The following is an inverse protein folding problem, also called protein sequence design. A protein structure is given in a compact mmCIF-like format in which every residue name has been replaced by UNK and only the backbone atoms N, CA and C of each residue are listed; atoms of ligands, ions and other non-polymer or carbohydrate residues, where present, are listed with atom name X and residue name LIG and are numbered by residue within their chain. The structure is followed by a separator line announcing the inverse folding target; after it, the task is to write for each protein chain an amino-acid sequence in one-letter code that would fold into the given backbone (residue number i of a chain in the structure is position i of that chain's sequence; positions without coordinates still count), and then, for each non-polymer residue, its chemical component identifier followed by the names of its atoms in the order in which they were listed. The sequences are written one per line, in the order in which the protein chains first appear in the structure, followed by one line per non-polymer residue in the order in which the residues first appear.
data_IF_745846339121
#
_entry.id   IF_745846339121
#
_cell.length_a   1.000
_cell.length_b   1.000
_cell.length_c   1.000
_cell.angle_alpha   90.00
_cell.angle_beta   90.00
_cell.angle_gamma   90.00
#
_symmetry.space_group_name_H-M   'P 1'
#
loop_
_entity.id
_entity.type
_entity.pdbx_description
1 polymer ?
#
# COMPACT_ATOMS: atom_id res chain seq x y z
N UNK A 1 1.55 -14.96 2.03
CA UNK A 1 1.44 -13.62 2.33
C UNK A 1 1.13 -13.12 1.12
N UNK A 2 -0.10 -12.79 0.67
CA UNK A 2 -0.33 -12.33 -0.56
C UNK A 2 -0.26 -11.02 -1.44
N UNK A 3 0.72 -10.99 -2.58
CA UNK A 3 1.12 -9.35 -2.74
C UNK A 3 -0.32 -8.16 -2.37
N UNK A 4 0.35 -6.88 -2.33
CA UNK A 4 -0.58 -5.91 -2.45
C UNK A 4 -1.87 -6.23 -3.28
N UNK A 5 -1.21 -6.28 -4.78
CA UNK A 5 -1.91 -6.02 -5.76
C UNK A 5 -2.52 -7.28 -5.94
N UNK A 6 -2.64 -8.75 -5.20
CA UNK A 6 -3.13 -10.05 -5.10
C UNK A 6 -4.62 -9.39 -4.86
N UNK A 7 -4.50 -9.36 -3.68
CA UNK A 7 -5.46 -8.78 -2.13
C UNK A 7 -6.44 -7.69 -3.12
N UNK A 8 -5.97 -6.53 -3.61
CA UNK A 8 -6.92 -6.03 -4.15
C UNK A 8 -7.82 -6.19 -5.76
N UNK A 9 -7.34 -7.54 -5.97
CA UNK A 9 -7.47 -7.85 -7.06
C UNK A 9 -8.58 -8.95 -6.88
N UNK A 10 -8.19 -9.46 -5.67
CA UNK A 10 -9.37 -10.44 -4.71
C UNK A 10 -10.90 -9.61 -4.43
N UNK A 11 -10.35 -8.40 -3.91
CA UNK A 11 -11.32 -7.35 -3.07
C UNK A 11 -12.39 -6.88 -4.27
N UNK A 12 -11.70 -6.44 -5.73
CA UNK A 12 -12.56 -6.34 -6.62
C UNK A 12 -13.04 -7.34 -7.14
N UNK A 13 -12.97 -8.11 -7.42
CA UNK A 13 -13.66 -9.56 -8.04
C UNK A 13 -14.86 -9.71 -6.57
N UNK A 14 -14.40 -9.43 -5.94
CA UNK A 14 -16.15 -9.79 -4.77
C UNK A 14 -16.89 -8.59 -4.72
N UNK A 15 -16.07 -7.27 -5.32
CA UNK A 15 -16.89 -6.03 -5.06
C UNK A 15 -18.13 -6.47 -6.73
N UNK A 16 -17.29 -6.75 -7.57
CA UNK A 16 -17.96 -6.82 -9.07
C UNK A 16 -18.88 -7.84 -9.19
N UNK A 17 -18.56 -9.24 -8.49
CA UNK A 17 -19.31 -10.36 -8.24
C UNK A 17 -20.61 -9.73 -7.46
N UNK A 18 -20.76 -9.41 -6.28
CA UNK A 18 -21.49 -8.91 -5.60
C UNK A 18 -22.58 -7.83 -6.47
N UNK A 19 -21.90 -6.74 -7.29
CA UNK A 19 -22.63 -6.04 -8.05
C UNK A 19 -23.70 -7.10 -9.10
N UNK A 20 -23.80 -8.33 -9.28
CA UNK A 20 -24.55 -8.78 -10.43
C UNK A 20 -23.29 -8.52 -11.84
N UNK A 21 -22.38 -8.46 -11.56
CA UNK A 21 -21.25 -8.54 -12.74
C UNK A 21 -20.63 -9.70 -12.76
N UNK A 22 -20.98 -10.14 -14.54
CA UNK A 22 -19.71 -11.46 -14.37
C UNK A 22 -18.62 -10.94 -14.91
N UNK A 23 -17.83 -11.61 -14.08
CA UNK A 23 -15.79 -11.04 -14.26
C UNK A 23 -15.46 -12.39 -14.59
N UNK A 24 -14.28 -11.95 -15.44
CA UNK A 24 -13.43 -12.92 -15.98
C UNK A 24 -11.59 -12.58 -15.46
N UNK A 25 -11.41 -13.06 -14.37
CA UNK A 25 -9.96 -12.16 -14.00
C UNK A 25 -8.83 -13.63 -15.40
N UNK A 26 -7.66 -12.47 -15.61
CA UNK A 26 -6.75 -13.15 -16.29
C UNK A 26 -5.62 -12.57 -15.59
N UNK A 27 -5.22 -13.58 -14.68
CA UNK A 27 -3.55 -13.68 -14.19
C UNK A 27 -2.37 -13.54 -14.77
N UNK A 28 -1.31 -12.98 -14.91
CA UNK A 28 0.06 -13.01 -15.57
C UNK A 28 1.06 -13.95 -14.68
N UNK A 29 0.93 -14.29 -13.22
CA UNK A 29 1.64 -15.01 -12.65
C UNK A 29 1.61 -16.45 -13.10
N UNK A 30 0.60 -17.31 -13.26
CA UNK A 30 0.17 -18.90 -14.37
C UNK A 30 1.10 -19.01 -15.41
N UNK A 31 1.81 -18.12 -15.84
CA UNK A 31 3.07 -18.00 -16.21
C UNK A 31 4.00 -19.47 -15.80
N UNK A 32 4.22 -20.67 -16.31
CA UNK A 32 5.11 -21.12 -15.83
C UNK A 32 6.27 -21.08 -15.06
N UNK A 33 6.94 -21.98 -14.40
CA UNK A 33 8.84 -22.13 -14.21
C UNK A 33 9.37 -22.13 -15.31
N UNK A 34 10.77 -21.43 -15.33
CA UNK A 34 11.62 -21.36 -15.90
C UNK A 34 11.13 -20.03 -17.53
N UNK A 35 12.44 -20.04 -18.23
CA UNK A 35 12.72 -19.34 -19.26
C UNK A 35 11.22 -19.73 -20.70
N UNK A 36 11.30 -21.04 -20.89
CA UNK A 36 10.65 -21.86 -21.86
C UNK A 36 9.29 -21.80 -21.31
N UNK A 37 8.95 -21.77 -19.78
CA UNK A 37 7.42 -22.15 -19.48
C UNK A 37 7.16 -20.74 -19.50
N UNK A 38 7.63 -19.60 -19.16
CA UNK A 38 7.06 -17.97 -19.01
C UNK A 38 7.08 -18.00 -20.40
N UNK A 39 7.73 -17.92 -21.28
CA UNK A 39 7.57 -17.70 -22.57
C UNK A 39 5.83 -18.27 -23.27
N UNK A 40 6.15 -19.76 -23.21
CA UNK A 40 4.91 -20.14 -23.89
C UNK A 40 3.39 -19.84 -22.20
N UNK A 41 3.80 -20.14 -21.11
CA UNK A 41 2.61 -18.89 -20.68
C UNK A 41 2.26 -17.83 -20.54
N UNK A 42 3.13 -16.80 -21.46
CA UNK A 42 3.15 -15.59 -21.71
C UNK A 42 2.02 -15.34 -23.26
N UNK A 43 2.78 -16.34 -24.10
CA UNK A 43 1.78 -16.40 -24.88
C UNK A 43 0.40 -16.91 -24.81
N UNK A 44 0.16 -17.89 -24.52
CA UNK A 44 -1.23 -18.62 -23.87
C UNK A 44 -2.04 -17.17 -23.11
N UNK A 45 -1.19 -16.61 -22.28
CA UNK A 45 -2.18 -15.30 -21.23
C UNK A 45 -2.46 -14.02 -22.73
N UNK A 46 -1.60 -13.79 -23.79
CA UNK A 46 -2.28 -12.91 -24.62
C UNK A 46 -3.34 -13.90 -25.74
N UNK A 47 -3.33 -14.91 -26.07
CA UNK A 47 -4.37 -15.27 -26.85
C UNK A 47 -5.51 -15.61 -25.81
N UNK A 48 -5.41 -15.88 -24.82
CA UNK A 48 -6.24 -15.95 -23.26
C UNK A 48 -7.20 -14.86 -23.52
N UNK A 49 -6.57 -13.36 -23.51
CA UNK A 49 -6.80 -11.76 -23.64
C UNK A 49 -7.19 -11.59 -24.69
N UNK A 50 -7.02 -12.29 -26.04
CA UNK A 50 -7.25 -11.86 -27.22
C UNK A 50 -8.76 -12.19 -27.62
N UNK A 51 -8.84 -13.59 -26.66
CA UNK A 51 -9.95 -14.08 -27.10
C UNK A 51 -11.30 -13.31 -26.11
N UNK A 52 -10.95 -13.27 -25.28
CA UNK A 52 -11.74 -12.89 -23.98
C UNK A 52 -12.07 -11.13 -23.88
N UNK A 53 -10.85 -10.67 -24.54
CA UNK A 53 -11.40 -8.96 -25.10
C UNK A 53 -12.59 -8.92 -26.46
N UNK A 54 -12.89 -10.07 -27.01
CA UNK A 54 -13.43 -9.97 -28.32
C UNK A 54 -15.53 -10.03 -27.29
N UNK A 55 -15.37 -10.98 -26.44
CA UNK A 55 -16.42 -11.49 -25.76
C UNK A 55 -16.84 -10.14 -24.57
N UNK A 56 -15.89 -9.68 -24.14
CA UNK A 56 -15.88 -8.50 -22.45
C UNK A 56 -16.77 -7.34 -23.25
N UNK A 57 -17.43 -6.66 -22.56
CA UNK A 57 -17.91 -5.56 -22.55
C UNK A 57 -17.23 -4.17 -21.93
N UNK A 58 -16.23 -4.47 -20.52
CA UNK A 58 -15.65 -2.96 -20.43
C UNK A 58 -14.06 -4.25 -20.11
N UNK A 59 -12.69 -3.72 -19.79
CA UNK A 59 -11.26 -4.33 -19.48
C UNK A 59 -11.06 -3.85 -18.15
N UNK A 60 -10.79 -4.19 -17.46
CA UNK A 60 -10.01 -3.32 -16.28
C UNK A 60 -8.64 -3.84 -15.63
N UNK A 61 -7.81 -2.98 -16.19
CA UNK A 61 -6.40 -3.06 -15.82
C UNK A 61 -5.62 -2.45 -14.14
N UNK A 62 -5.35 -3.67 -13.86
CA UNK A 62 -5.14 -3.74 -12.16
C UNK A 62 -3.25 -2.81 -12.39
N UNK A 63 -2.86 -2.46 -13.33
CA UNK A 63 -1.44 -2.02 -13.41
C UNK A 63 -1.35 -1.28 -14.79
N UNK A 64 -1.01 -0.13 -14.81
CA UNK A 64 -0.61 0.81 -16.14
C UNK A 64 0.45 0.14 -16.94
N UNK A 65 1.43 -0.33 -16.68
CA UNK A 65 2.47 -1.33 -17.54
C UNK A 65 1.87 -2.16 -18.33
N UNK A 66 0.77 -3.10 -17.70
CA UNK A 66 0.41 -4.42 -18.45
C UNK A 66 -0.23 -3.87 -19.55
N UNK A 67 -1.37 -3.22 -19.03
CA UNK A 67 -2.44 -2.22 -19.99
C UNK A 67 -1.32 -1.84 -21.39
N UNK A 68 -0.21 -0.81 -21.29
CA UNK A 68 0.62 -0.25 -22.44
C UNK A 68 0.89 -2.08 -23.01
N UNK A 69 0.97 -2.84 -22.26
CA UNK A 69 1.85 -4.42 -22.97
C UNK A 69 0.58 -4.82 -23.71
N UNK A 70 -0.59 -4.96 -23.10
CA UNK A 70 -1.43 -5.64 -24.47
C UNK A 70 -2.45 -4.59 -24.91
N UNK A 71 -2.50 -3.32 -24.93
CA UNK A 71 -3.04 -2.89 -26.09
C UNK A 71 -3.16 -2.63 -27.08
N UNK A 72 -2.45 -3.21 -27.51
CA UNK A 72 -1.71 -3.63 -29.90
C UNK A 72 -2.86 -4.90 -29.89
N UNK A 73 -3.08 -5.61 -28.95
CA UNK A 73 -3.87 -7.09 -28.88
C UNK A 73 -5.75 -6.65 -28.58
N UNK A 74 -6.23 -5.70 -27.91
CA UNK A 74 -7.30 -5.26 -27.72
C UNK A 74 -8.17 -4.80 -29.03
N UNK A 75 -9.58 -5.35 -29.03
CA UNK A 75 -10.18 -4.16 -30.20
C UNK A 75 -10.69 -2.72 -29.77
N UNK A 76 -10.07 -1.96 -30.91
CA UNK A 76 -10.55 -0.55 -30.48
C UNK A 76 -11.86 -0.27 -30.04
N UNK A 77 -12.70 -0.58 -29.99
CA UNK A 77 -13.91 -0.54 -29.25
C UNK A 77 -13.84 -0.85 -27.98
N UNK A 78 -13.48 -1.64 -27.54
CA UNK A 78 -13.77 -1.79 -26.13
C UNK A 78 -13.20 -1.31 -25.22
N UNK A 79 -14.14 -0.80 -24.12
CA UNK A 79 -14.11 0.68 -22.96
C UNK A 79 -12.74 -0.53 -22.21
N UNK A 80 -12.15 0.61 -21.57
CA UNK A 80 -10.92 0.12 -21.15
C UNK A 80 -10.69 1.19 -19.87
N UNK A 81 -10.46 0.31 -18.69
CA UNK A 81 -10.47 1.12 -17.14
C UNK A 81 -8.78 1.12 -17.06
N UNK A 82 -8.49 1.92 -16.02
CA UNK A 82 -7.23 1.17 -14.98
C UNK A 82 -7.05 1.30 -13.95
N UNK A 83 -6.46 0.87 -12.87
CA UNK A 83 -6.29 1.24 -11.45
C UNK A 83 -4.29 1.45 -11.26
N UNK A 84 -4.35 2.79 -10.87
CA UNK A 84 -2.91 3.47 -10.38
C UNK A 84 -2.97 2.88 -8.73
N UNK A 85 -1.67 2.44 -8.69
CA UNK A 85 -1.26 2.10 -7.15
C UNK A 85 -0.38 3.53 -6.38
N UNK A 86 0.55 4.06 -7.65
CA UNK A 86 1.14 4.90 -7.25
C UNK A 86 2.43 5.03 -8.53
N UNK A 87 3.78 4.44 -8.00
CA UNK A 87 5.09 4.69 -8.60
C UNK A 87 4.94 4.70 -9.95
N UNK A 88 4.40 3.59 -10.06
CA UNK A 88 4.61 3.10 -12.10
C UNK A 88 3.77 4.17 -12.56
N UNK A 89 3.25 5.45 -11.79
CA UNK A 89 2.48 6.91 -12.62
C UNK A 89 3.53 7.80 -12.05
N UNK A 90 4.24 7.98 -11.65
CA UNK A 90 4.72 8.90 -10.99
C UNK A 90 6.78 9.08 -11.88
N UNK A 91 6.72 10.87 -12.35
CA UNK A 91 7.45 10.80 -12.67
C UNK A 91 8.00 10.16 -14.36
N UNK A 92 9.43 9.69 -14.42
CA UNK A 92 9.98 8.55 -15.45
C UNK A 92 9.33 8.01 -15.99
N UNK A 93 8.12 7.02 -15.00
CA UNK A 93 7.17 6.12 -15.17
C UNK A 93 5.89 6.26 -15.79
N UNK A 94 5.77 7.57 -16.27
CA UNK A 94 4.48 8.00 -16.50
C UNK A 94 4.45 8.16 -17.77
N UNK A 95 5.14 8.78 -18.50
CA UNK A 95 5.62 8.88 -20.31
C UNK A 95 5.28 7.87 -21.09
N UNK A 96 5.78 6.41 -20.64
CA UNK A 96 5.26 5.20 -21.29
C UNK A 96 4.45 4.49 -21.58
N UNK A 97 3.41 4.94 -20.07
CA UNK A 97 1.90 4.52 -20.34
C UNK A 97 1.24 5.54 -20.14
N UNK A 98 1.46 7.11 -20.49
CA UNK A 98 0.48 8.30 -20.82
C UNK A 98 -0.38 8.06 -21.81
N UNK A 99 0.07 7.34 -22.77
CA UNK A 99 -0.77 7.05 -23.96
C UNK A 99 -1.91 6.19 -23.86
N UNK A 100 -1.94 5.42 -22.95
CA UNK A 100 -2.77 3.91 -22.92
C UNK A 100 -3.90 4.49 -22.32
N UNK A 101 -3.08 5.13 -20.60
CA UNK A 101 -4.11 6.01 -20.18
C UNK A 101 -5.20 6.71 -20.54
N UNK A 102 -4.72 7.78 -21.30
CA UNK A 102 -5.20 9.05 -21.61
C UNK A 102 -6.44 8.34 -22.37
N UNK A 103 -6.17 6.98 -23.51
CA UNK A 103 -7.22 6.58 -24.21
C UNK A 103 -8.40 5.22 -23.28
N UNK A 104 -8.38 5.13 -21.89
CA UNK A 104 -9.47 4.57 -20.67
C UNK A 104 -10.19 5.46 -20.58
N UNK A 105 -11.88 4.91 -20.63
CA UNK A 105 -12.42 5.90 -20.36
C UNK A 105 -12.59 6.70 -18.60
N UNK A 106 -12.20 6.10 -17.79
CA UNK A 106 -11.65 6.52 -16.65
C UNK A 106 -10.63 5.48 -15.91
N UNK A 107 -10.03 6.38 -14.97
CA UNK A 107 -8.69 5.51 -13.69
C UNK A 107 -9.49 5.40 -12.52
N UNK A 108 -9.13 4.76 -11.94
CA UNK A 108 -8.89 4.69 -10.44
C UNK A 108 -7.71 4.83 -10.18
N UNK A 109 -7.35 5.66 -8.72
CA UNK A 109 -6.38 6.30 -8.03
C UNK A 109 -6.33 5.36 -6.78
N UNK A 110 -5.66 4.60 -5.81
CA UNK A 110 -5.62 4.11 -4.77
C UNK A 110 -5.78 5.58 -3.43
N UNK A 111 -4.95 6.37 -4.13
CA UNK A 111 -5.04 7.45 -2.79
C UNK A 111 -5.17 8.81 -3.84
N UNK A 112 -5.37 9.51 -2.77
CA UNK A 112 -5.91 11.10 -3.17
C UNK A 112 -4.04 11.64 -3.92
N UNK A 113 -3.40 11.15 -2.98
CA UNK A 113 -1.64 11.66 -3.46
C UNK A 113 -1.46 11.04 -4.82
N UNK A 114 -1.67 9.45 -5.16
CA UNK A 114 -1.18 9.43 -6.38
C UNK A 114 -2.29 9.97 -7.60
N UNK A 115 -3.68 10.40 -7.64
CA UNK A 115 -4.43 11.48 -8.07
C UNK A 115 -3.99 12.43 -8.78
N UNK A 116 -3.49 13.36 -7.16
CA UNK A 116 -2.96 14.51 -7.45
C UNK A 116 -1.65 14.87 -8.59
N UNK A 117 -0.90 13.85 -8.16
CA UNK A 117 0.39 13.63 -9.06
C UNK A 117 -0.09 13.36 -10.47
N UNK A 118 -0.90 11.97 -10.70
CA UNK A 118 -1.21 12.29 -12.36
C UNK A 118 -1.64 13.45 -12.79
N UNK A 119 -2.70 14.17 -11.97
CA UNK A 119 -3.46 15.48 -12.14
C UNK A 119 -2.35 16.55 -12.71
N UNK A 120 -1.00 16.62 -12.13
CA UNK A 120 -0.79 17.94 -12.06
C UNK A 120 0.42 17.57 -13.25
N UNK A 121 0.44 16.75 -13.95
CA UNK A 121 1.04 16.09 -14.96
C UNK A 121 0.76 16.68 -16.26
N UNK A 122 1.41 17.26 -17.51
CA UNK A 122 0.44 18.08 -18.73
C UNK A 122 -0.38 16.65 -19.39
N UNK A 123 -1.40 17.30 -19.83
CA UNK A 123 -2.28 16.14 -20.96
C UNK A 123 -3.57 16.67 -20.41
N UNK A 124 -4.18 15.85 -21.02
CA UNK A 124 -6.25 15.58 -21.36
C UNK A 124 -6.07 14.13 -20.70
N UNK A 125 -6.03 14.11 -18.51
CA UNK A 125 -6.34 12.96 -18.11
C UNK A 125 -8.11 12.57 -18.22
N UNK A 126 -8.46 11.28 -18.49
CA UNK A 126 -9.99 10.72 -18.46
C UNK A 126 -10.02 11.11 -17.02
N UNK A 127 -11.41 10.59 -16.31
CA UNK A 127 -11.61 11.29 -15.64
C UNK A 127 -10.97 10.11 -14.21
N UNK A 128 -10.66 10.72 -12.94
CA UNK A 128 -9.74 9.77 -11.90
C UNK A 128 -10.25 10.00 -11.20
N UNK A 129 -10.64 9.00 -10.40
CA UNK A 129 -11.62 9.21 -9.28
C UNK A 129 -10.45 8.08 -8.21
N UNK A 130 -10.32 8.65 -7.11
CA UNK A 130 -10.16 8.01 -5.90
C UNK A 130 -11.09 6.92 -5.36
N UNK A 131 -10.30 5.57 -5.22
CA UNK A 131 -10.70 4.27 -4.51
C UNK A 131 -10.18 3.76 -3.71
N UNK A 132 -9.69 3.73 -2.43
CA UNK A 132 -9.33 3.23 -1.36
C UNK A 132 -9.25 1.65 -1.09
N UNK A 133 -8.44 0.96 -0.98
CA UNK A 133 -8.63 -0.70 -1.58
C UNK A 133 -9.01 -0.10 0.52
N UNK A 134 -9.92 -1.82 0.36
CA UNK A 134 -10.12 -1.72 2.30
C UNK A 134 -9.25 -2.75 2.89
N UNK A 135 -9.70 -3.05 4.01
CA UNK A 135 -8.62 -3.30 5.36
C UNK A 135 -9.40 -4.87 5.25
N UNK A 136 -8.24 -6.02 4.23
CA UNK A 136 -8.52 -7.62 4.40
C UNK A 136 -8.29 -7.84 5.50
N UNK A 137 -7.27 -7.70 5.86
CA UNK A 137 -6.50 -8.62 7.14
C UNK A 137 -7.92 -8.92 8.16
N UNK A 138 -8.50 -8.36 8.98
CA UNK A 138 -9.48 -8.06 9.99
C UNK A 138 -10.69 -8.62 9.08
N UNK A 139 -11.58 -10.05 10.05
CA UNK A 139 -12.67 -9.82 10.28
C UNK A 139 -13.14 -8.81 10.76
N UNK A 140 -14.64 -9.14 9.77
CA UNK A 140 -15.74 -7.78 10.62
C UNK A 140 -16.27 -8.08 11.86
N UNK A 141 -16.17 -6.49 12.47
CA UNK A 141 -16.32 -6.65 14.40
C UNK A 141 -15.30 -7.33 15.22
N UNK A 142 -13.99 -7.21 14.84
CA UNK A 142 -12.86 -7.69 15.89
C UNK A 142 -12.64 -6.56 16.52
N UNK A 143 -12.92 -7.12 17.91
CA UNK A 143 -12.44 -5.57 18.46
C UNK A 143 -11.18 -5.28 18.90
N UNK A 144 -10.52 -4.48 19.61
CA UNK A 144 -8.79 -3.80 19.37
C UNK A 144 -8.50 -4.71 20.75
N UNK A 145 -7.50 -5.30 20.75
CA UNK A 145 -6.46 -5.83 21.53
C UNK A 145 -6.19 -4.76 22.43
N UNK A 146 -6.39 -4.16 24.13
CA UNK A 146 -5.75 -3.45 24.82
C UNK A 146 -4.52 -3.03 24.86
N UNK A 147 -3.95 -2.14 24.72
CA UNK A 147 -2.43 -1.71 24.17
C UNK A 147 -1.54 -2.50 25.19
N UNK A 148 -0.16 -2.75 25.32
CA UNK A 148 0.77 -2.99 26.00
C UNK A 148 1.37 -2.10 26.74
N UNK A 149 2.36 -2.34 27.78
CA UNK A 149 2.92 -1.32 28.37
C UNK A 149 3.81 -0.85 27.51
N UNK A 150 4.34 0.20 28.23
CA UNK A 150 5.57 0.60 27.02
C UNK A 150 5.57 1.04 26.01
N UNK A 151 6.39 1.56 24.66
CA UNK A 151 5.88 1.87 23.59
C UNK A 151 6.72 0.74 22.82
N UNK A 152 5.84 0.44 22.27
CA UNK A 152 5.99 -1.09 21.35
C UNK A 152 5.59 -1.06 19.71
N UNK A 153 6.82 -0.86 19.14
CA UNK A 153 6.69 -0.13 17.41
C UNK A 153 6.39 -1.40 16.71
N UNK A 154 5.97 -1.29 15.83
CA UNK A 154 5.64 -2.46 14.66
C UNK A 154 6.21 -1.76 13.51
N UNK A 155 6.92 -2.03 12.66
CA UNK A 155 6.94 -1.99 10.89
C UNK A 155 6.55 -3.06 10.27
N UNK A 156 5.53 -3.16 9.18
CA UNK A 156 5.14 -4.17 8.40
C UNK A 156 5.76 -3.78 6.83
N UNK A 157 6.69 -4.39 6.48
CA UNK A 157 7.11 -4.14 4.94
C UNK A 157 7.96 -5.34 4.64
N UNK A 158 8.19 -4.80 2.92
CA UNK A 158 9.11 -6.36 2.47
C UNK A 158 10.10 -5.36 2.94
N UNK A 159 11.59 -6.45 2.93
CA UNK A 159 13.06 -5.68 3.52
C UNK A 159 13.84 -6.05 1.96
N UNK A 160 13.35 -5.13 1.13
CA UNK A 160 13.80 -5.61 -0.52
C UNK A 160 14.96 -4.03 -0.11
N UNK A 161 15.98 -4.51 -0.65
CA UNK A 161 16.64 -3.26 -1.37
C UNK A 161 16.45 -2.25 -2.29
N UNK A 162 15.38 -2.12 -3.24
CA UNK A 162 14.94 -1.91 -4.17
C UNK A 162 13.56 -0.49 -3.15
N UNK A 163 13.17 -1.07 -2.30
CA UNK A 163 11.90 -0.79 -0.99
C UNK A 163 12.88 0.08 0.00
N UNK A 164 14.11 0.79 0.04
CA UNK A 164 14.42 1.40 1.05
C UNK A 164 13.50 2.38 1.32
N UNK A 165 13.35 2.77 0.63
CA UNK A 165 12.12 4.02 0.98
C UNK A 165 10.79 3.94 2.44
N UNK A 166 10.71 2.52 2.42
CA UNK A 166 9.92 2.06 3.65
C UNK A 166 10.24 2.85 5.26
N UNK A 167 11.75 3.53 5.10
CA UNK A 167 12.39 4.20 6.36
C UNK A 167 12.58 3.08 7.42
N UNK A 168 13.41 2.30 7.00
CA UNK A 168 13.70 1.37 8.58
C UNK A 168 15.52 2.04 8.75
N UNK A 169 15.76 2.74 7.71
CA UNK A 169 16.94 3.30 7.90
C UNK A 169 16.90 4.47 8.89
N UNK A 170 15.84 5.31 8.86
CA UNK A 170 15.39 6.57 9.16
C UNK A 170 14.92 6.28 10.60
N UNK A 171 14.24 5.41 11.02
CA UNK A 171 13.54 4.87 12.07
C UNK A 171 14.96 4.17 13.20
N UNK A 172 15.61 3.74 12.25
CA UNK A 172 16.90 3.00 12.98
C UNK A 172 17.71 4.09 13.64
N UNK A 173 17.80 5.35 12.96
CA UNK A 173 18.88 6.71 13.11
C UNK A 173 18.03 7.63 14.24
N UNK A 174 16.80 7.45 14.04
CA UNK A 174 15.61 8.08 15.05
C UNK A 174 15.48 7.46 16.46
N UNK A 175 15.58 6.07 16.36
CA UNK A 175 16.10 5.14 17.41
C UNK A 175 17.15 5.29 18.37
N UNK A 176 18.57 5.65 17.72
CA UNK A 176 19.51 5.45 18.00
C UNK A 176 19.81 6.93 19.28
N UNK A 177 18.85 7.77 19.05
CA UNK A 177 18.28 9.09 19.31
C UNK A 177 17.39 9.20 19.84
N UNK A 178 16.72 8.22 20.74
CA UNK A 178 15.60 8.34 21.21
C UNK A 178 15.73 8.65 23.37
N UNK A 179 17.05 7.46 23.58
CA UNK A 179 17.53 7.88 24.74
C UNK A 179 16.83 5.94 25.53
N UNK A 180 17.46 6.34 26.69
CA UNK A 180 16.24 5.56 27.53
C UNK A 180 15.17 5.41 27.72
N UNK A 181 14.36 4.16 27.74
CA UNK A 181 12.89 4.22 28.08
C UNK A 181 12.39 3.02 28.03
N UNK A 182 11.60 2.46 28.46
CA UNK A 182 10.42 0.90 28.06
C UNK A 182 10.11 1.23 26.03
N UNK A 183 11.38 0.97 25.53
CA UNK A 183 10.60 0.64 24.16
C UNK A 183 10.95 -0.20 23.32
N UNK A 184 10.26 -1.22 22.64
CA UNK A 184 10.87 -2.21 21.77
C UNK A 184 10.41 -2.29 20.51
N UNK A 185 10.71 -2.63 19.47
CA UNK A 185 10.60 -2.66 17.92
C UNK A 185 10.91 -3.77 17.30
N UNK A 186 9.44 -4.16 17.00
CA UNK A 186 9.12 -5.57 16.10
C UNK A 186 9.01 -5.14 14.81
N UNK A 187 10.28 -5.62 13.60
CA UNK A 187 10.14 -5.70 12.30
C UNK A 187 9.68 -7.09 11.76
N UNK A 188 8.05 -7.08 10.96
CA UNK A 188 7.52 -7.92 10.32
C UNK A 188 8.06 -7.89 8.96
N UNK A 189 8.66 -9.34 8.23
CA UNK A 189 8.70 -8.49 6.70
C UNK A 189 9.82 -9.15 6.43
N UNK A 190 10.72 -9.87 5.48
CA UNK A 190 11.94 -10.35 5.05
C UNK A 190 12.11 -9.66 3.18
N UNK A 191 13.49 -9.98 2.85
CA UNK A 191 13.72 -9.33 1.46
C UNK A 191 15.35 -9.43 1.79
N UNK A 192 16.44 -9.06 0.79
CA UNK A 192 17.27 -9.05 0.42
C UNK A 192 18.34 -7.71 1.58
N UNK A 193 17.67 -6.98 1.30
CA UNK A 193 17.95 -5.91 2.29
C UNK A 193 18.09 -5.78 3.93
N UNK A 194 17.68 -7.50 4.54
CA UNK A 194 17.67 -7.74 5.98
C UNK A 194 18.67 -7.83 6.66
N UNK A 195 20.33 -8.22 6.18
CA UNK A 195 20.85 -8.68 6.35
C UNK A 195 21.49 -7.40 7.19
N UNK A 196 21.65 -6.12 6.21
CA UNK A 196 22.39 -5.28 6.16
C UNK A 196 21.10 -3.86 7.29
N UNK A 197 19.98 -4.48 7.46
CA UNK A 197 19.27 -3.60 8.11
C UNK A 197 19.60 -4.54 9.71
N UNK A 198 20.01 -5.63 9.78
CA UNK A 198 20.33 -6.04 11.29
C UNK A 198 21.34 -5.69 11.38
N UNK A 199 22.84 -5.87 11.07
CA UNK A 199 23.61 -4.59 11.01
C UNK A 199 23.76 -3.30 11.19
N UNK A 200 23.29 -2.92 10.62
CA UNK A 200 22.79 -1.21 11.14
C UNK A 200 21.96 -1.21 12.73
N UNK A 201 21.39 -1.94 12.86
CA UNK A 201 20.63 -2.12 14.30
C UNK A 201 22.09 -2.52 15.33
N UNK A 202 22.59 -3.31 14.87
CA UNK A 202 23.53 -3.62 16.00
C UNK A 202 24.80 -2.77 16.48
N UNK A 203 25.20 -1.82 15.25
CA UNK A 203 26.31 -0.96 14.51
C UNK A 203 25.69 0.23 15.99
N UNK A 204 24.10 0.64 15.59
CA UNK A 204 23.41 1.42 16.17
C UNK A 204 23.58 0.86 18.10
N UNK A 205 23.72 -0.05 19.04
CA UNK A 205 23.24 -0.14 19.94
C UNK A 205 22.22 -0.56 20.35
N UNK A 206 21.25 -0.89 19.24
CA UNK A 206 20.02 -1.69 19.13
C UNK A 206 19.46 -2.80 19.17
N UNK A 207 20.33 -4.03 19.02
CA UNK A 207 20.00 -5.19 19.49
C UNK A 207 19.22 -5.85 20.20
N UNK A 208 19.23 -5.31 21.52
CA UNK A 208 18.25 -6.38 22.54
C UNK A 208 17.23 -5.69 22.46
N UNK A 209 16.58 -4.66 21.38
CA UNK A 209 15.60 -3.65 21.59
C UNK A 209 14.61 -4.36 20.09
N UNK A 210 15.22 -4.55 19.70
CA UNK A 210 15.17 -5.09 17.84
C UNK A 210 14.66 -6.27 17.68
N UNK A 211 13.52 -6.34 17.10
CA UNK A 211 13.21 -8.23 16.54
C UNK A 211 12.85 -8.01 15.25
N UNK A 212 13.20 -9.02 14.50
CA UNK A 212 12.96 -9.30 12.93
C UNK A 212 12.25 -10.46 13.22
N UNK A 213 10.93 -10.54 12.87
CA UNK A 213 10.37 -11.58 12.65
C UNK A 213 10.07 -12.47 11.94
N UNK A 214 10.57 -11.92 10.57
CA UNK A 214 10.70 -12.59 9.05
C UNK A 214 9.85 -12.20 8.42
N UNK A 215 9.24 -13.14 7.32
CA UNK A 215 7.92 -13.09 6.72
C UNK A 215 6.68 -14.32 7.65
N UNK A 216 5.55 -13.85 7.62
CA UNK A 216 4.49 -14.08 8.88
C UNK A 216 3.69 -14.38 8.14
N UNK A 217 2.99 -15.44 8.55
CA UNK A 217 1.03 -15.75 8.11
C UNK A 217 0.16 -14.39 8.72
N UNK A 218 -1.13 -14.55 7.98
CA UNK A 218 -1.99 -13.47 8.66
C UNK A 218 -2.41 -13.42 10.25
N UNK A 219 -2.31 -14.38 10.82
CA UNK A 219 -2.80 -14.94 12.04
C UNK A 219 -1.79 -14.30 13.03
N UNK A 220 0.16 -14.53 12.32
CA UNK A 220 0.94 -13.86 13.03
C UNK A 220 0.99 -12.34 13.18
N UNK A 221 0.19 -11.96 11.65
CA UNK A 221 0.40 -10.48 11.69
C UNK A 221 -0.14 -10.12 12.56
N UNK A 222 -1.71 -10.50 12.81
CA UNK A 222 -2.41 -9.70 13.35
C UNK A 222 -2.48 -9.88 14.56
N UNK A 223 -1.64 -10.54 15.19
CA UNK A 223 -1.07 -10.74 16.14
C UNK A 223 -0.18 -9.55 16.92
N UNK A 224 0.87 -9.37 15.89
CA UNK A 224 2.30 -8.49 15.68
C UNK A 224 0.73 -7.17 15.83
N UNK A 225 0.43 -6.65 15.05
CA UNK A 225 -0.42 -5.31 15.35
C UNK A 225 -1.29 -5.67 16.77
N UNK A 226 -1.92 -6.42 16.83
CA UNK A 226 -1.96 -6.69 18.61
C UNK A 226 -1.34 -6.24 19.19
N UNK A 227 -0.03 -6.47 19.78
CA UNK A 227 0.79 -6.48 20.67
C UNK A 227 1.47 -5.42 20.33
N UNK A 228 1.78 -4.32 19.29
CA UNK A 228 1.96 -2.88 19.39
C UNK A 228 1.50 -1.94 19.60
N UNK A 229 1.66 -0.90 19.92
CA UNK A 229 0.46 0.10 20.25
C UNK A 229 1.06 1.38 19.16
N UNK A 230 2.12 0.96 18.27
CA UNK A 230 2.08 2.13 17.54
C UNK A 230 3.02 1.59 15.92
N UNK A 231 2.28 1.61 15.02
CA UNK A 231 2.73 1.46 13.85
C UNK A 231 3.93 2.64 13.40
N UNK A 232 5.44 2.00 13.09
CA UNK A 232 6.07 2.61 13.03
C UNK A 232 6.62 2.72 11.51
N UNK A 233 6.48 3.12 10.65
CA UNK A 233 6.57 3.31 9.26
C UNK A 233 7.03 4.80 8.80
N UNK A 234 8.14 5.33 9.01
CA UNK A 234 7.94 7.12 8.25
C UNK A 234 8.41 6.66 6.92
N UNK A 235 7.82 6.26 6.15
CA UNK A 235 8.30 5.67 4.36
C UNK A 235 8.40 7.24 3.53
N UNK A 236 9.31 7.13 3.01
CA UNK A 236 9.72 8.40 2.12
C UNK A 236 8.98 8.35 1.19
N UNK A 237 8.75 9.22 0.10
CA UNK A 237 8.65 9.57 -1.40
C UNK A 237 9.29 10.80 -2.30
N UNK A 238 10.05 10.24 -2.52
CA UNK A 238 11.72 11.40 -3.53
C UNK A 238 11.44 10.53 -4.77
N UNK A 239 11.92 11.37 -5.87
CA UNK A 239 12.54 11.43 -7.21
C UNK A 239 14.36 11.12 -6.77
N UNK A 240 14.47 9.81 -7.65
CA UNK A 240 15.85 8.95 -8.07
C UNK A 240 16.97 9.75 -9.05
N UNK A 241 17.81 9.34 -8.96
CA UNK A 241 18.48 10.49 -10.30
C UNK A 241 18.21 10.33 -11.30
N UNK A 242 17.55 9.32 -11.71
CA UNK A 242 17.23 8.69 -13.13
C UNK A 242 15.66 9.12 -13.56
N UNK A 243 15.05 10.06 -12.27
CA UNK A 243 13.84 10.90 -12.80
C UNK A 243 12.42 9.52 -12.26
N UNK A 244 13.14 8.36 -12.16
CA UNK A 244 12.14 7.53 -11.58
C UNK A 244 11.64 7.81 -9.70
N UNK A 245 10.38 7.81 -9.31
CA UNK A 245 9.98 8.37 -8.10
C UNK A 245 9.68 7.20 -7.27
N UNK A 246 10.34 7.04 -6.01
CA UNK A 246 10.23 5.69 -4.93
C UNK A 246 9.04 6.62 -3.83
N UNK A 247 8.50 5.53 -3.16
CA UNK A 247 7.25 6.11 -1.90
C UNK A 247 6.03 5.01 -2.25
N UNK A 248 5.51 5.62 -1.34
CA UNK A 248 4.17 4.62 -0.51
C UNK A 248 2.87 5.19 -1.29
N UNK A 249 2.26 4.50 -2.13
CA UNK A 249 1.24 4.97 -3.10
C UNK A 249 -0.30 4.43 -2.60
N UNK A 250 -0.30 4.09 -1.42
CA UNK A 250 -1.15 4.12 -0.29
C UNK A 250 -1.44 3.46 0.76
N UNK A 251 -0.33 2.20 0.93
CA UNK A 251 0.23 2.35 2.36
C UNK A 251 -0.75 1.24 3.68
N UNK A 252 -1.41 0.47 2.71
CA UNK A 252 -2.27 -0.94 3.66
C UNK A 252 -1.88 -1.17 4.99
N UNK A 253 -0.63 -1.21 5.18
CA UNK A 253 -0.09 -1.41 6.65
C UNK A 253 -0.58 -0.85 7.59
N UNK A 254 -0.74 0.74 7.48
CA UNK A 254 -1.38 2.09 8.23
C UNK A 254 -2.87 1.69 8.59
N UNK A 255 -3.53 1.17 7.38
CA UNK A 255 -4.89 1.15 7.29
C UNK A 255 -5.15 0.02 8.17
N UNK A 256 -4.35 -1.00 8.21
CA UNK A 256 -4.19 -2.68 9.04
C UNK A 256 -4.25 -2.37 10.47
N UNK A 257 -2.99 -1.45 11.01
CA UNK A 257 -2.85 -0.54 12.66
C UNK A 257 -4.39 0.01 12.83
N UNK A 258 -4.83 0.54 11.66
CA UNK A 258 -5.61 1.64 11.84
C UNK A 258 -7.15 0.74 12.33
N UNK A 259 -7.52 -0.05 11.85
CA UNK A 259 -8.75 -0.76 12.21
C UNK A 259 -8.29 -1.77 13.16
N UNK A 260 -6.86 -2.26 13.54
CA UNK A 260 -6.41 -2.80 14.94
C UNK A 260 -6.33 -2.11 16.19
N UNK A 261 -6.67 -0.79 15.81
CA UNK A 261 -6.89 0.45 16.88
C UNK A 261 -5.36 1.17 17.07
N UNK A 262 -4.62 0.79 16.50
CA UNK A 262 -3.10 1.49 16.21
C UNK A 262 -3.47 2.58 15.88
N UNK A 263 -2.06 3.96 16.41
CA UNK A 263 -1.92 5.19 16.17
C UNK A 263 -0.62 4.14 14.84
N UNK A 264 -0.41 5.39 14.41
CA UNK A 264 0.60 5.43 13.43
C UNK A 264 1.44 6.10 13.39
N UNK A 265 2.84 6.37 12.78
CA UNK A 265 4.06 7.60 12.62
C UNK A 265 4.54 7.13 11.39
N UNK A 266 4.08 8.41 10.22
CA UNK A 266 4.44 8.22 8.81
C UNK A 266 5.13 9.67 8.46
N UNK A 267 5.74 9.58 7.52
CA UNK A 267 5.92 10.71 6.97
C UNK A 267 4.98 11.56 6.19
N UNK A 268 4.95 12.97 5.85
CA UNK A 268 4.13 14.09 5.20
C UNK A 268 3.64 13.61 3.59
N UNK A 269 4.05 13.05 3.41
CA UNK A 269 4.30 12.78 1.83
C UNK A 269 3.70 10.96 1.48
N UNK A 270 3.42 11.07 0.27
CA UNK A 270 3.13 9.90 -0.54
C UNK A 270 1.52 9.30 0.22
N UNK A 271 1.05 8.36 -0.49
CA UNK A 271 -0.28 7.59 0.02
C UNK A 271 -0.98 7.82 1.35
N UNK A 272 -0.23 7.44 2.38
CA UNK A 272 -0.26 7.12 3.86
C UNK A 272 -0.75 8.68 4.23
N UNK A 273 -0.79 9.51 3.28
CA UNK A 273 -1.42 10.94 4.32
C UNK A 273 -2.73 11.04 4.32
N UNK A 274 -3.28 9.91 3.03
CA UNK A 274 -4.93 10.16 3.08
C UNK A 274 -5.32 9.14 4.07
N UNK A 275 -4.71 8.37 4.59
CA UNK A 275 -4.65 7.48 6.08
C UNK A 275 -4.78 7.89 7.65
N UNK A 276 -3.19 8.42 7.64
CA UNK A 276 -3.20 9.62 8.92
C UNK A 276 -3.34 10.71 8.65
N UNK A 277 -4.15 11.14 9.88
CA UNK A 277 -4.30 12.26 9.91
C UNK A 277 -3.65 12.90 11.92
N UNK A 278 -2.65 13.90 10.87
CA UNK A 278 -1.93 14.67 12.45
C UNK A 278 -2.59 14.84 13.47
N UNK A 279 -1.83 14.85 14.60
CA UNK A 279 -2.37 15.05 16.15
C UNK A 279 -3.89 14.47 16.45
N UNK A 280 -4.70 13.77 15.03
CA UNK A 280 -5.58 13.06 15.55
C UNK A 280 -6.01 11.09 15.28
N UNK A 281 -4.92 10.81 14.37
CA UNK A 281 -5.11 9.58 14.47
C UNK A 281 -3.49 8.47 14.25
N UNK A 282 -2.26 9.51 14.76
CA UNK A 282 -1.33 9.48 14.11
C UNK A 282 -0.23 10.57 14.37
N UNK A 283 1.05 10.56 13.74
CA UNK A 283 1.95 11.38 13.58
C UNK A 283 2.46 11.91 12.33
N UNK A 284 1.87 12.62 11.36
CA UNK A 284 2.56 12.69 9.68
C UNK A 284 4.24 13.73 10.48
N UNK A 285 5.16 13.68 10.00
CA UNK A 285 6.39 13.94 10.15
C UNK A 285 7.26 14.45 8.81
N UNK A 286 7.96 15.55 9.00
CA UNK A 286 8.99 15.53 8.08
C UNK A 286 10.18 14.21 8.14
N UNK A 287 11.08 14.02 6.72
CA UNK A 287 11.49 13.19 6.31
C UNK A 287 12.86 12.76 7.43
N UNK A 288 13.13 12.92 8.26
CA UNK A 288 14.38 13.49 9.41
C UNK A 288 14.19 12.94 10.78
N UNK A 289 15.73 12.14 10.88
CA UNK A 289 15.35 11.51 12.33
C UNK A 289 14.91 12.31 13.48
N UNK A 290 15.18 13.50 13.22
CA UNK A 290 15.04 14.71 14.47
C UNK A 290 13.61 14.40 14.53
N UNK A 291 12.68 14.71 13.27
CA UNK A 291 11.42 15.10 13.25
C UNK A 291 10.94 13.59 14.27
N UNK A 292 11.11 12.16 12.97
CA UNK A 292 10.80 11.11 13.90
C UNK A 292 10.85 10.66 15.41
N UNK A 293 12.39 11.04 15.95
CA UNK A 293 12.65 11.05 17.56
C UNK A 293 11.33 11.74 17.86
N UNK A 294 11.09 13.28 17.55
CA UNK A 294 10.68 14.00 18.27
C UNK A 294 9.05 13.46 18.91
N UNK A 295 8.67 12.93 17.77
CA UNK A 295 7.10 12.20 17.43
C UNK A 295 7.33 11.02 18.78
N UNK A 296 8.28 10.25 18.52
CA UNK A 296 8.29 8.77 19.47
C UNK A 296 8.29 9.50 20.94
N UNK A 297 8.97 10.19 21.37
CA UNK A 297 9.40 10.80 22.46
C UNK A 297 8.01 11.16 23.33
N UNK A 298 7.50 12.22 21.97
CA UNK A 298 5.79 12.56 22.93
C UNK A 298 5.23 11.31 22.86
N UNK A 299 5.26 10.10 21.95
CA UNK A 299 4.24 9.04 22.24
C UNK A 299 4.84 8.28 23.54
N UNK A 300 5.94 8.16 24.31
CA UNK A 300 6.84 7.47 25.08
C UNK A 300 6.23 8.44 26.44
N UNK A 301 6.13 9.66 26.39
CA UNK A 301 5.82 11.04 27.12
C UNK A 301 4.24 10.48 27.38
N UNK A 302 3.74 10.37 27.24
CA UNK A 302 2.54 10.29 26.83
C UNK A 302 1.74 9.25 26.81
N UNK A 303 1.39 7.64 26.63
CA UNK A 303 0.76 6.49 26.53
C UNK A 303 -1.31 6.88 26.11
N UNK A 304 -1.23 7.70 27.18
CA UNK A 304 -2.95 7.94 26.73
C UNK A 304 -3.12 8.51 25.77
N UNK A 305 -1.97 9.68 24.76
CA UNK A 305 -2.65 9.99 23.55
C UNK A 305 -2.24 8.70 22.62
N UNK A 306 -1.59 7.47 22.69
CA UNK A 306 -1.30 6.29 21.48
C UNK A 306 -2.84 6.00 21.74
N UNK A 307 -3.35 5.32 22.77
CA UNK A 307 -5.04 5.26 22.87
C UNK A 307 -5.81 6.54 22.39
N UNK A 308 -6.21 7.74 22.41
CA UNK A 308 -6.64 8.38 22.07
C UNK A 308 -6.43 8.50 20.24
N UNK A 309 -5.24 8.40 19.79
CA UNK A 309 -4.90 8.50 18.38
C UNK A 309 -5.68 6.87 17.95
N UNK A 310 -4.97 5.78 18.50
CA UNK A 310 -5.53 4.73 18.41
C UNK A 310 -7.01 4.32 17.56
N UNK A 311 -8.28 4.93 18.63
CA UNK A 311 -9.16 4.64 18.42
C UNK A 311 -9.87 5.71 18.00
N UNK A 312 -9.47 6.79 17.63
CA UNK A 312 -9.74 7.68 16.11
C UNK A 312 -9.39 7.07 15.26
N UNK A 313 -8.43 6.12 14.38
CA UNK A 313 -7.84 5.90 13.77
C UNK A 313 -8.70 4.35 13.61
N UNK A 314 -8.84 3.53 14.29
CA UNK A 314 -9.75 3.17 14.14
C UNK A 314 -11.21 3.19 13.91
N UNK A 315 -12.07 4.78 14.34
CA UNK A 315 -13.26 4.99 14.04
C UNK A 315 -13.13 5.01 12.31
N UNK A 316 -11.92 6.02 12.01
CA UNK A 316 -11.55 6.39 10.85
C UNK A 316 -11.58 5.44 9.72
N UNK A 317 -10.97 4.08 10.12
CA UNK A 317 -11.11 2.89 9.24
C UNK A 317 -11.94 2.63 8.85
N UNK A 318 -12.88 2.39 9.67
CA UNK A 318 -14.38 1.54 10.04
C UNK A 318 -15.15 2.36 9.10
N UNK A 319 -15.28 3.96 8.89
CA UNK A 319 -15.66 4.72 8.56
C UNK A 319 -15.36 5.12 7.05
N UNK A 320 -14.86 5.10 6.45
CA UNK A 320 -14.01 5.63 5.55
C UNK A 320 -13.86 4.26 4.23
N UNK A 321 -13.06 3.17 5.14
CA UNK A 321 -12.13 2.24 4.06
C UNK A 321 -13.14 0.73 4.41
N UNK A 322 -13.91 0.35 4.61
CA UNK A 322 -14.75 -0.23 5.21
C UNK A 322 -14.88 -1.78 3.39
N UNK A 323 -15.59 -2.49 3.53
CA UNK A 323 -15.43 -3.41 1.80
C UNK A 323 -16.79 -2.65 1.45
N UNK A 324 -17.46 -2.44 2.35
CA UNK A 324 -19.02 -2.14 1.82
C UNK A 324 -18.78 -0.69 1.16
N UNK A 325 -17.64 0.29 1.42
CA UNK A 325 -17.85 1.32 0.87
C UNK A 325 -16.66 1.13 -0.47
N UNK A 326 -15.94 0.51 -0.16
CA UNK A 326 -15.07 -0.45 -1.23
C UNK A 326 -15.80 -0.81 -2.42
N UNK A 327 -17.16 -1.16 -2.43
CA UNK A 327 -17.49 -2.04 -3.41
C UNK A 327 -18.61 -0.88 -3.68
N UNK A 328 -19.41 -0.11 -2.93
CA UNK A 328 -20.23 0.83 -2.96
C UNK A 328 -19.57 1.74 -4.52
N UNK A 329 -18.22 1.98 -3.80
CA UNK A 329 -17.32 3.17 -4.78
C UNK A 329 -17.15 2.23 -6.01
N UNK A 330 -16.83 1.13 -6.32
CA UNK A 330 -16.43 0.52 -7.41
C UNK A 330 -17.65 0.17 -8.43
N UNK A 331 -18.46 0.07 -7.74
CA UNK A 331 -20.12 0.03 -8.23
C UNK A 331 -20.24 1.33 -9.23
N UNK A 332 -20.69 2.64 -8.68
CA UNK A 332 -20.71 3.62 -8.97
C UNK A 332 -19.86 4.56 -10.17
N UNK A 333 -18.19 3.92 -9.93
CA UNK A 333 -17.48 3.82 -10.60
C UNK A 333 -17.79 3.14 -11.85
N UNK A 334 -17.96 2.01 -12.04
CA UNK A 334 -18.31 1.61 -13.14
C UNK A 334 -19.80 2.01 -14.19
N UNK A 335 -20.97 2.13 -13.10
CA UNK A 335 -21.79 2.81 -14.01
C UNK A 335 -22.16 4.20 -14.11
N UNK A 336 -20.65 4.98 -14.00
CA UNK A 336 -20.22 6.87 -14.35
C UNK A 336 -19.89 6.42 -15.79
N UNK A 337 -19.26 5.14 -16.23
CA UNK A 337 -18.54 4.90 -17.29
C UNK A 337 -19.37 4.26 -18.39
N UNK A 338 -20.86 4.10 -18.23
CA UNK A 338 -22.30 3.46 -19.32
C UNK A 338 -22.15 4.84 -20.14
#
# INVERSE_FOLDING_TARGET
MLFRSERLGHDLRAALEASGQPVQVLDTRRLGPGPIGRGLGRALFLLRLAWASRRCRLLLSLHAGLLRSVEPLLPRRLPRLAWLHGVEVWGSALPPVAASLRRCRGLAASSGYTRQRLLAEPGPWPPVQVIHPPAALWPDGTAPAPLPPGLRLLTVARLAASERYKGHDLLIDALANLGDGDWHWQVVGDGDDRPRLQQRVLAAGLGDRVTFSGAVDDDALRQAYQRCNLLAMPSLCHERPDGSWTGEGFGIAYLEAAVAGRAALACRQGGQTDLVQHGLTGWLVDPTAIAVAAALREALADPGSLARRGAAARQRALQHFGRDRFTAAVAAWLEGQG
#
